data_IF_968312254299
#
_entry.id   IF_968312254299
#
_cell.length_a   1.000
_cell.length_b   1.000
_cell.length_c   1.000
_cell.angle_alpha   90.00
_cell.angle_beta   90.00
_cell.angle_gamma   90.00
#
_symmetry.space_group_name_H-M   'P 1'
#
loop_
_entity.id
_entity.type
_entity.pdbx_description
1 polymer ?
#
# COMPACT_ATOMS: atom_id res chain seq x y z
N UNK A 1 -2.74 6.18 -3.72
CA UNK A 1 -3.97 7.10 -4.11
C UNK A 1 -5.09 6.17 -4.53
N UNK A 2 -6.24 6.97 -4.49
CA UNK A 2 -7.70 6.03 -5.22
C UNK A 2 -8.80 7.19 -5.31
N UNK A 3 -9.56 6.40 -5.82
CA UNK A 3 -11.03 7.67 -6.18
C UNK A 3 -12.14 6.85 -5.23
N UNK A 4 -12.46 7.77 -4.26
CA UNK A 4 -13.17 7.10 -3.50
C UNK A 4 -15.22 7.13 -4.38
N UNK A 5 -15.61 6.12 -4.47
CA UNK A 5 -17.41 6.52 -4.77
C UNK A 5 -18.12 6.26 -3.60
N UNK A 6 -19.31 6.85 -3.55
CA UNK A 6 -20.06 7.10 -2.74
C UNK A 6 -21.10 6.05 -3.15
N UNK A 7 -21.93 5.15 -2.83
CA UNK A 7 -22.72 4.31 -3.27
C UNK A 7 -23.94 4.16 -2.30
N UNK A 8 -24.98 5.58 -2.07
CA UNK A 8 -26.14 5.37 -1.75
C UNK A 8 -26.49 4.34 -1.48
N UNK A 9 -27.01 3.83 -2.83
CA UNK A 9 -28.29 2.70 -2.71
C UNK A 9 -27.68 1.37 -1.85
N UNK A 10 -26.43 0.85 -2.39
CA UNK A 10 -26.03 0.11 -2.18
C UNK A 10 -25.39 -0.16 -0.28
N UNK A 11 -25.12 1.18 -0.03
CA UNK A 11 -24.81 1.31 1.57
C UNK A 11 -23.13 1.00 1.57
N UNK A 12 -22.69 1.66 -0.06
CA UNK A 12 -21.29 0.79 0.38
C UNK A 12 -19.93 2.31 -0.34
N UNK A 13 -18.99 2.60 0.36
CA UNK A 13 -18.67 3.26 0.31
C UNK A 13 -17.12 2.75 -0.35
N UNK A 14 -16.86 2.60 -1.78
CA UNK A 14 -15.78 1.78 -2.74
C UNK A 14 -14.29 3.51 -3.22
N UNK A 15 -13.48 2.57 -2.91
CA UNK A 15 -12.36 3.27 -3.02
C UNK A 15 -11.24 2.22 -4.31
N UNK A 16 -11.48 3.23 -5.35
CA UNK A 16 -11.13 2.58 -6.62
C UNK A 16 -9.67 2.69 -7.22
N UNK A 17 -8.31 1.92 -7.09
CA UNK A 17 -7.38 2.35 -7.41
C UNK A 17 -6.63 0.59 -8.59
N UNK A 18 -6.06 1.67 -9.46
CA UNK A 18 -5.45 0.89 -10.33
C UNK A 18 -3.92 0.89 -10.71
N UNK A 19 -2.89 0.19 -10.13
CA UNK A 19 -1.50 -0.31 -10.21
C UNK A 19 -1.06 -0.56 -11.57
N UNK A 20 -0.49 0.72 -12.63
CA UNK A 20 -0.11 0.44 -13.93
C UNK A 20 1.48 0.07 -13.21
N UNK A 21 2.03 -0.97 -14.34
CA UNK A 21 3.34 -1.72 -13.14
C UNK A 21 4.01 -2.09 -14.54
N UNK A 22 5.37 -1.52 -14.11
CA UNK A 22 6.33 -1.75 -15.74
C UNK A 22 7.90 -1.25 -15.12
N UNK A 23 8.92 -1.78 -15.92
CA UNK A 23 10.14 -1.92 -15.28
C UNK A 23 10.44 -3.56 -15.60
N UNK A 24 11.88 -3.60 -15.51
CA UNK A 24 12.81 -4.93 -16.46
C UNK A 24 11.75 -6.70 -15.33
N UNK A 25 11.50 -5.97 -14.09
CA UNK A 25 11.38 -7.54 -13.53
C UNK A 25 9.76 -7.30 -13.84
N UNK A 26 8.92 -6.63 -14.04
CA UNK A 26 7.47 -6.52 -14.05
C UNK A 26 6.93 -7.43 -15.32
N UNK A 27 5.32 -8.31 -14.61
CA UNK A 27 4.60 -8.93 -15.55
C UNK A 27 3.94 -8.63 -15.52
N UNK A 28 2.68 -8.87 -16.55
CA UNK A 28 1.03 -9.32 -15.85
C UNK A 28 0.70 -10.27 -14.50
N UNK A 29 1.67 -10.90 -14.55
CA UNK A 29 1.32 -12.12 -13.01
C UNK A 29 2.36 -11.14 -11.76
N UNK A 30 3.16 -10.42 -12.02
CA UNK A 30 3.14 -9.49 -10.24
C UNK A 30 2.35 -8.53 -10.41
N UNK A 31 1.85 -7.35 -11.92
CA UNK A 31 0.68 -6.93 -11.54
C UNK A 31 -0.35 -7.14 -11.14
N UNK A 32 -0.54 -8.63 -11.30
CA UNK A 32 -1.86 -9.33 -10.62
C UNK A 32 -1.84 -9.96 -8.85
N UNK A 33 -0.54 -9.83 -8.59
CA UNK A 33 -0.23 -10.22 -7.72
C UNK A 33 -0.52 -9.27 -6.82
N UNK A 34 0.23 -8.04 -7.01
CA UNK A 34 0.26 -6.71 -6.62
C UNK A 34 -1.27 -6.04 -6.24
N UNK A 35 -2.42 -6.44 -7.40
CA UNK A 35 -3.45 -5.89 -6.83
C UNK A 35 -4.48 -7.04 -5.96
N UNK A 36 -4.22 -8.12 -6.12
CA UNK A 36 -4.84 -9.68 -5.43
C UNK A 36 -4.70 -9.01 -4.14
N UNK A 37 -3.06 -8.97 -3.82
CA UNK A 37 -2.46 -8.80 -2.50
C UNK A 37 -3.09 -7.76 -1.66
N UNK A 38 -2.86 -6.50 -2.50
CA UNK A 38 -3.77 -4.90 -1.61
C UNK A 38 -5.13 -5.39 -1.48
N UNK A 39 -5.87 -5.86 -2.53
CA UNK A 39 -7.55 -5.95 -2.89
C UNK A 39 -8.08 -7.14 -1.16
N UNK A 40 -7.17 -7.87 -1.04
CA UNK A 40 -7.47 -9.10 0.25
C UNK A 40 -7.30 -8.25 1.59
N UNK A 41 -6.12 -7.95 1.56
CA UNK A 41 -5.64 -7.38 3.18
C UNK A 41 -6.69 -6.40 3.18
N UNK A 42 -6.60 -5.48 2.18
CA UNK A 42 -7.58 -4.05 2.75
C UNK A 42 -9.31 -3.96 2.53
N UNK A 43 -9.34 -5.56 2.24
CA UNK A 43 -11.02 -5.85 2.40
C UNK A 43 -10.91 -6.69 3.36
N UNK A 44 -10.29 -7.95 3.57
CA UNK A 44 -10.23 -8.09 4.97
C UNK A 44 -10.72 -7.90 6.39
N UNK A 45 -10.67 -6.82 7.08
CA UNK A 45 -11.07 -6.20 8.16
C UNK A 45 -12.73 -6.13 7.79
N UNK A 46 -13.18 -5.90 7.20
CA UNK A 46 -14.75 -5.69 6.49
C UNK A 46 -15.43 -4.60 7.21
N UNK A 47 -14.62 -3.38 7.20
CA UNK A 47 -14.54 -2.42 7.69
C UNK A 47 -15.59 -1.70 7.16
N UNK A 48 -16.29 -0.53 8.12
CA UNK A 48 -17.30 0.47 7.89
C UNK A 48 -17.26 1.62 8.50
N UNK A 49 -17.39 2.28 7.78
CA UNK A 49 -17.65 3.81 8.34
C UNK A 49 -18.61 4.68 8.35
N UNK A 50 -18.83 5.58 9.25
CA UNK A 50 -20.70 6.36 9.23
C UNK A 50 -20.02 7.73 8.82
N UNK A 51 -20.72 8.16 7.81
CA UNK A 51 -20.23 9.28 6.83
C UNK A 51 -22.08 10.06 6.67
N UNK A 52 -22.40 10.99 7.47
CA UNK A 52 -23.17 11.82 7.92
C UNK A 52 -23.96 10.91 9.16
N UNK A 53 -25.01 10.69 8.76
CA UNK A 53 -25.87 10.25 9.78
C UNK A 53 -26.25 8.25 9.34
N UNK A 54 -25.02 7.78 8.27
CA UNK A 54 -25.47 6.35 7.79
C UNK A 54 -24.09 5.86 7.66
N UNK A 55 -24.85 4.83 7.64
CA UNK A 55 -23.33 3.43 7.98
C UNK A 55 -23.28 3.05 6.54
N UNK A 56 -21.66 2.94 5.92
CA UNK A 56 -21.26 2.84 4.57
C UNK A 56 -20.35 1.36 4.94
N UNK A 57 -20.14 0.53 4.55
CA UNK A 57 -19.25 -0.72 4.10
C UNK A 57 -17.81 -0.01 2.98
N UNK A 58 -17.24 -0.39 3.46
CA UNK A 58 -16.00 0.46 3.17
C UNK A 58 -15.31 -0.51 2.06
N UNK A 59 -15.43 -0.75 0.70
CA UNK A 59 -14.91 -1.67 -0.22
C UNK A 59 -13.67 -1.28 -0.89
N UNK A 60 -12.16 -1.82 -1.26
CA UNK A 60 -11.52 -1.94 -1.87
C UNK A 60 -11.48 -2.25 -3.12
N UNK A 61 -11.41 -1.37 -4.76
CA UNK A 61 -11.87 -2.42 -5.63
C UNK A 61 -10.51 -1.98 -6.46
N UNK A 62 -9.67 -2.84 -6.14
CA UNK A 62 -8.04 -2.94 -6.83
C UNK A 62 -7.86 -3.83 -8.17
N UNK A 63 -7.50 -2.79 -9.36
CA UNK A 63 -6.89 -3.52 -10.23
C UNK A 63 -5.38 -2.97 -10.77
N UNK A 64 -4.95 -4.07 -11.74
CA UNK A 64 -3.69 -3.83 -12.64
C UNK A 64 -3.77 -3.71 -13.67
N UNK A 65 -2.54 -3.43 -14.11
CA UNK A 65 -2.40 -3.43 -15.57
C UNK A 65 -0.64 -3.10 -15.69
N UNK A 66 0.14 -3.93 -16.58
CA UNK A 66 1.39 -3.77 -16.83
C UNK A 66 1.25 -3.33 -18.34
N UNK A 67 2.38 -2.39 -18.17
CA UNK A 67 2.61 -1.62 -19.43
C UNK A 67 4.19 -1.37 -19.30
N UNK A 68 4.65 -2.39 -20.03
CA UNK A 68 6.59 -2.65 -20.26
C UNK A 68 6.44 -1.09 -20.86
N UNK A 69 5.90 -0.54 -21.92
CA UNK A 69 6.64 0.56 -23.20
C UNK A 69 5.67 1.64 -22.41
N UNK A 70 5.36 1.77 -20.74
CA UNK A 70 5.05 3.15 -20.28
C UNK A 70 5.72 4.71 -20.87
N UNK A 71 5.41 5.37 -20.99
CA UNK A 71 6.08 6.48 -20.97
C UNK A 71 6.21 7.43 -20.40
N UNK A 72 7.11 8.80 -19.63
CA UNK A 72 6.78 9.08 -19.09
C UNK A 72 5.93 9.96 -18.64
N UNK A 73 5.71 10.90 -20.07
CA UNK A 73 4.58 11.51 -20.08
C UNK A 73 3.60 10.82 -19.64
N UNK A 74 2.74 9.94 -19.57
CA UNK A 74 1.80 9.26 -18.67
C UNK A 74 1.50 9.32 -17.05
N UNK A 75 2.99 9.30 -16.88
CA UNK A 75 2.87 9.48 -15.50
C UNK A 75 2.83 10.79 -14.91
N UNK A 76 3.69 12.12 -15.74
CA UNK A 76 4.16 13.53 -15.36
C UNK A 76 2.53 14.09 -15.50
N UNK A 77 1.58 13.88 -16.60
CA UNK A 77 0.84 14.26 -16.79
C UNK A 77 -1.08 14.00 -16.21
N UNK A 78 -0.86 12.64 -15.42
CA UNK A 78 -1.89 11.83 -15.18
C UNK A 78 -2.67 12.94 -14.15
N UNK A 79 -3.72 12.77 -14.52
CA UNK A 79 -5.13 13.89 -13.85
C UNK A 79 -5.80 12.62 -13.08
N UNK A 80 -5.85 11.22 -13.14
CA UNK A 80 -6.77 10.22 -13.05
C UNK A 80 -6.07 9.22 -11.71
N UNK A 81 -7.19 10.00 -10.51
CA UNK A 81 -7.13 10.06 -9.06
C UNK A 81 -7.30 8.34 -9.19
N UNK A 82 -7.61 7.47 -10.12
CA UNK A 82 -7.42 5.75 -9.76
C UNK A 82 -5.94 5.21 -10.38
N UNK A 83 -5.08 5.98 -10.96
CA UNK A 83 -4.12 5.36 -11.45
C UNK A 83 -2.66 5.80 -10.41
N UNK A 84 -1.99 4.71 -9.96
CA UNK A 84 -0.61 4.36 -9.19
C UNK A 84 -0.22 3.85 -10.31
N UNK A 85 1.17 4.35 -10.48
CA UNK A 85 2.73 3.87 -10.91
C UNK A 85 3.91 3.35 -10.27
N UNK A 86 3.94 2.23 -10.58
CA UNK A 86 5.59 1.77 -9.77
C UNK A 86 6.31 0.60 -11.19
N UNK A 87 7.21 0.98 -10.39
CA UNK A 87 8.37 0.81 -11.15
C UNK A 87 9.03 -0.91 -10.50
N UNK A 88 9.02 -1.98 -11.01
CA UNK A 88 9.71 -3.41 -10.20
C UNK A 88 10.80 -3.37 -10.88
N UNK A 89 11.98 -4.08 -10.12
CA UNK A 89 13.00 -4.76 -10.15
C UNK A 89 13.67 -5.62 -9.69
N UNK A 90 14.31 -5.93 -9.99
CA UNK A 90 15.27 -7.05 -9.14
C UNK A 90 16.08 -6.32 -7.79
N UNK A 91 16.17 -5.11 -8.56
CA UNK A 91 17.33 -3.98 -7.73
C UNK A 91 16.49 -2.81 -7.40
N UNK A 92 17.33 -2.28 -6.08
CA UNK A 92 16.56 -1.19 -5.82
C UNK A 92 17.67 -0.55 -4.81
N UNK A 93 17.42 0.98 -4.69
CA UNK A 93 19.00 1.29 -3.86
C UNK A 93 18.30 1.40 -2.61
N UNK A 94 18.65 0.68 -1.38
CA UNK A 94 18.07 0.71 -0.03
C UNK A 94 17.54 -0.68 0.18
N UNK A 95 17.82 -1.66 -1.11
CA UNK A 95 17.29 -2.92 -0.59
C UNK A 95 15.87 -3.11 -0.18
N UNK A 96 14.85 -2.08 -0.79
CA UNK A 96 13.70 -2.29 -0.06
C UNK A 96 12.61 -1.95 -1.03
N UNK A 97 11.21 -1.58 -1.43
CA UNK A 97 10.27 -1.08 -1.80
C UNK A 97 9.99 -0.04 -1.22
N UNK A 98 9.43 1.15 -1.61
CA UNK A 98 8.89 2.12 -1.28
C UNK A 98 8.33 2.89 -2.26
N UNK A 99 7.67 3.79 -1.54
CA UNK A 99 6.24 4.89 -2.00
C UNK A 99 7.34 6.51 -2.17
N UNK A 100 6.83 7.36 -3.17
CA UNK A 100 7.62 8.55 -3.11
C UNK A 100 6.65 9.91 -1.87
N UNK A 101 5.78 9.19 -1.02
CA UNK A 101 6.07 9.77 -0.01
C UNK A 101 4.29 9.43 0.76
N UNK A 102 3.61 10.07 1.67
CA UNK A 102 2.18 10.39 1.97
C UNK A 102 1.67 10.71 1.00
N UNK A 103 0.70 10.22 0.79
CA UNK A 103 -0.22 10.43 -0.43
C UNK A 103 0.20 10.58 -1.43
N UNK A 104 0.42 9.90 -2.17
CA UNK A 104 1.27 9.44 -3.41
C UNK A 104 0.53 8.70 -4.16
N UNK A 105 0.90 8.76 -5.47
CA UNK A 105 0.82 7.58 -6.36
C UNK A 105 1.59 7.05 -7.20
N UNK A 106 3.06 7.26 -6.81
CA UNK A 106 4.22 6.34 -7.51
C UNK A 106 5.06 5.63 -6.65
N UNK A 107 6.04 4.98 -6.91
CA UNK A 107 6.68 4.50 -6.04
C UNK A 107 7.67 3.21 -7.12
N UNK A 108 8.05 2.33 -6.25
CA UNK A 108 9.05 1.63 -6.34
C UNK A 108 9.06 -0.07 -5.92
N UNK A 109 8.64 -0.74 -6.82
CA UNK A 109 8.75 -2.26 -5.74
C UNK A 109 10.01 -3.20 -6.08
N UNK A 110 10.73 -3.71 -5.20
CA UNK A 110 11.60 -4.40 -4.98
C UNK A 110 10.76 -6.15 -5.33
N UNK A 111 11.34 -6.45 -6.41
CA UNK A 111 10.36 -8.07 -6.65
C UNK A 111 10.55 -9.06 -5.56
N UNK A 112 11.97 -9.18 -4.95
CA UNK A 112 12.17 -10.18 -3.74
C UNK A 112 11.26 -9.50 -2.75
N UNK A 113 10.83 -8.24 -2.34
CA UNK A 113 9.92 -7.90 -1.11
C UNK A 113 8.58 -8.37 -1.18
N UNK A 114 8.47 -8.33 -2.91
CA UNK A 114 6.79 -8.72 -3.07
C UNK A 114 6.32 -10.40 -2.90
N UNK A 115 7.38 -10.46 -3.56
CA UNK A 115 7.41 -12.47 -2.95
C UNK A 115 7.62 -12.94 -1.89
N UNK A 116 8.40 -12.43 -0.69
CA UNK A 116 8.51 -12.79 0.40
C UNK A 116 7.16 -12.75 1.39
N UNK A 117 6.07 -11.61 0.86
CA UNK A 117 4.84 -11.51 1.07
C UNK A 117 4.11 -10.67 0.71
N UNK A 118 2.78 -11.06 0.92
CA UNK A 118 1.41 -10.25 0.57
C UNK A 118 1.59 -9.19 0.84
N UNK A 119 2.15 -8.60 2.01
CA UNK A 119 2.25 -7.26 2.85
C UNK A 119 2.53 -6.45 2.40
N UNK A 120 3.99 -6.47 1.73
CA UNK A 120 4.49 -5.43 1.20
C UNK A 120 3.85 -4.64 0.25
N UNK A 121 3.16 -4.92 -0.75
CA UNK A 121 2.22 -4.02 -1.54
C UNK A 121 1.01 -3.43 -0.77
N UNK A 122 0.11 -4.47 0.14
CA UNK A 122 -0.46 -4.18 1.30
C UNK A 122 -0.16 -2.28 2.25
N UNK A 123 1.16 -2.51 2.70
CA UNK A 123 1.72 -1.57 3.42
C UNK A 123 2.09 -0.34 2.35
N UNK A 124 2.13 -0.21 1.48
CA UNK A 124 3.19 0.58 0.78
C UNK A 124 1.91 1.11 0.29
N UNK A 125 0.82 0.58 -0.29
CA UNK A 125 -0.66 1.16 -0.55
C UNK A 125 -1.33 1.81 0.59
N UNK A 126 -1.23 1.93 2.26
CA UNK A 126 -1.74 2.84 2.54
C UNK A 126 -0.85 3.75 2.68
N UNK A 127 0.72 3.95 2.60
CA UNK A 127 1.05 5.24 2.45
C UNK A 127 0.59 6.20 1.13
N UNK A 128 -0.16 5.23 -0.15
CA UNK A 128 -0.14 6.16 -0.88
C UNK A 128 -1.95 6.68 -0.46
N UNK A 129 -2.46 5.95 0.32
CA UNK A 129 -3.93 6.82 0.69
C UNK A 129 -3.61 7.87 2.12
N UNK A 130 -2.75 7.94 2.59
CA UNK A 130 -2.62 8.85 3.64
C UNK A 130 -1.94 8.20 5.36
N UNK A 131 -1.48 6.95 5.20
CA UNK A 131 -1.14 6.26 6.41
C UNK A 131 0.13 6.46 6.61
N UNK A 132 0.65 6.91 7.99
CA UNK A 132 2.15 6.98 7.78
C UNK A 132 2.39 5.59 9.12
N UNK A 133 3.64 5.89 9.19
CA UNK A 133 4.19 4.33 10.31
C UNK A 133 3.90 4.81 11.74
N UNK A 134 3.55 4.52 12.68
CA UNK A 134 3.24 4.61 13.60
C UNK A 134 4.68 4.93 14.75
N UNK A 135 4.76 6.27 15.32
CA UNK A 135 5.68 6.73 16.27
C UNK A 135 5.98 5.30 17.13
N UNK A 136 5.47 4.98 17.71
CA UNK A 136 5.64 3.96 18.75
C UNK A 136 5.95 2.56 18.04
N UNK A 137 6.86 2.33 18.13
CA UNK A 137 7.77 0.96 17.29
C UNK A 137 8.27 -0.02 18.00
N UNK A 138 7.71 -0.09 19.62
CA UNK A 138 8.23 -1.46 20.40
C UNK A 138 6.79 -1.41 20.79
N UNK A 139 6.34 -3.18 20.31
CA UNK A 139 4.96 -3.79 20.20
C UNK A 139 4.44 -4.36 20.56
N UNK A 140 5.74 -5.07 22.03
CA UNK A 140 5.17 -5.65 23.02
C UNK A 140 4.22 -5.92 23.72
N UNK A 141 3.33 -7.02 23.58
CA UNK A 141 2.40 -7.34 24.64
C UNK A 141 1.28 -7.00 23.84
N UNK A 142 1.22 -6.72 22.51
CA UNK A 142 0.40 -5.62 21.57
C UNK A 142 -0.36 -7.37 21.03
N UNK A 143 -1.54 -6.57 20.85
CA UNK A 143 -2.28 -8.14 19.70
C UNK A 143 -1.75 -8.00 18.15
N UNK A 144 -2.61 -8.45 17.08
CA UNK A 144 -2.03 -8.01 16.04
C UNK A 144 -1.02 -7.11 15.71
N UNK A 145 -0.32 -7.14 15.09
CA UNK A 145 0.31 -6.48 14.13
C UNK A 145 -0.31 -5.09 13.28
N UNK A 146 -0.37 -4.21 13.34
CA UNK A 146 -0.87 -3.26 12.08
C UNK A 146 -0.15 -3.14 10.97
N UNK A 147 -0.76 -3.23 9.69
CA UNK A 147 -0.48 -2.87 7.77
C UNK A 147 1.08 -1.96 8.19
N UNK A 148 0.82 -1.17 9.01
CA UNK A 148 1.32 0.04 8.89
C UNK A 148 2.91 0.06 9.40
N UNK A 149 2.90 -1.02 10.62
CA UNK A 149 4.16 -0.69 11.08
C UNK A 149 5.47 -1.24 10.27
N UNK A 150 6.55 -1.03 10.26
CA UNK A 150 7.88 -0.60 9.56
C UNK A 150 8.70 -2.08 9.08
N UNK A 151 9.39 -2.33 8.80
CA UNK A 151 10.37 -3.22 9.24
C UNK A 151 11.87 -3.15 9.64
N UNK A 152 11.75 -4.27 11.06
CA UNK A 152 12.50 -3.31 12.43
C UNK A 152 11.52 -2.83 13.35
N UNK A 153 10.42 -2.89 13.18
CA UNK A 153 9.51 -3.25 14.67
C UNK A 153 9.59 -3.88 15.71
N UNK A 154 10.06 -3.89 16.95
CA UNK A 154 10.40 -4.78 18.08
C UNK A 154 8.99 -5.44 18.59
N UNK A 155 8.58 -6.64 18.41
CA UNK A 155 7.76 -7.23 18.94
C UNK A 155 7.61 -8.52 19.94
N UNK A 156 6.30 -9.14 19.96
CA UNK A 156 6.29 -10.60 20.68
C UNK A 156 6.98 -11.53 19.68
N UNK A 157 8.20 -12.64 20.72
CA UNK A 157 8.18 -13.66 19.58
C UNK A 157 7.80 -14.15 18.49
N UNK A 158 6.64 -14.40 18.65
CA UNK A 158 5.95 -15.21 17.85
C UNK A 158 5.24 -14.82 16.62
N UNK A 159 5.94 -13.11 16.18
CA UNK A 159 5.76 -12.27 15.24
C UNK A 159 6.99 -11.89 14.82
N UNK A 160 8.08 -12.05 15.52
CA UNK A 160 9.58 -12.34 15.05
C UNK A 160 10.01 -13.22 13.30
N UNK A 161 10.63 -12.97 12.44
CA UNK A 161 11.64 -13.40 11.81
C UNK A 161 11.88 -14.80 12.51
N UNK A 162 12.24 -14.72 13.28
CA UNK A 162 13.06 -15.85 14.33
C UNK A 162 12.50 -15.76 16.02
N UNK A 163 11.80 -16.52 16.24
CA UNK A 163 11.32 -16.26 17.62
C UNK A 163 12.12 -16.52 18.65
N UNK A 164 13.02 -17.24 18.87
CA UNK A 164 14.53 -17.29 19.48
C UNK A 164 15.20 -16.02 19.26
N UNK A 165 15.61 -15.31 18.46
CA UNK A 165 15.99 -14.31 18.70
C UNK A 165 15.58 -13.25 19.67
N UNK A 166 17.12 -12.49 20.17
CA UNK A 166 16.49 -11.58 21.11
C UNK A 166 15.73 -9.92 20.01
N UNK A 167 14.86 -9.00 20.77
CA UNK A 167 14.41 -8.47 20.53
C UNK A 167 15.62 -7.20 20.02
N UNK A 168 14.99 -6.90 18.05
CA UNK A 168 16.28 -5.67 18.47
C UNK A 168 17.36 -6.54 17.29
N UNK A 169 17.43 -7.70 17.61
CA UNK A 169 18.82 -8.29 17.10
C UNK A 169 18.68 -8.70 15.30
N UNK A 170 19.29 -9.40 14.73
CA UNK A 170 19.15 -10.44 13.78
C UNK A 170 18.04 -11.06 13.71
N UNK A 171 17.06 -11.40 13.25
CA UNK A 171 15.81 -12.03 13.36
C UNK A 171 14.81 -11.83 14.31
N UNK A 172 14.99 -10.52 15.11
CA UNK A 172 14.68 -10.37 16.27
C UNK A 172 13.40 -9.75 16.35
N UNK A 173 12.96 -8.87 15.05
CA UNK A 173 12.15 -7.86 14.92
C UNK A 173 10.67 -8.63 13.57
N UNK A 174 9.81 -7.96 13.29
CA UNK A 174 8.50 -7.84 13.15
C UNK A 174 8.70 -8.63 11.81
N UNK A 175 8.67 -9.71 11.11
CA UNK A 175 8.72 -10.35 10.30
C UNK A 175 6.86 -9.88 9.71
N UNK A 176 6.88 -9.15 8.19
CA UNK A 176 5.94 -8.42 7.90
C UNK A 176 4.97 -9.41 7.48
N UNK A 177 5.44 -10.60 7.48
CA UNK A 177 3.76 -11.44 7.36
C UNK A 177 2.66 -11.73 7.81
N UNK A 178 3.44 -11.20 9.47
CA UNK A 178 1.96 -10.75 9.97
C UNK A 178 1.19 -9.82 10.82
N UNK A 179 1.85 -8.81 9.70
CA UNK A 179 0.68 -7.34 9.64
C UNK A 179 -0.74 -7.70 9.12
N UNK A 180 -1.41 -7.16 9.37
CA UNK A 180 -2.53 -7.07 8.69
C UNK A 180 -3.43 -5.67 8.79
N UNK A 181 -4.31 -5.56 7.75
CA UNK A 181 -5.37 -4.04 7.75
C UNK A 181 -6.05 -4.57 9.08
N UNK A 182 -5.98 -3.32 9.74
CA UNK A 182 -7.01 -3.22 11.34
C UNK A 182 -8.08 -2.72 10.67
N UNK A 183 -8.98 -2.77 11.89
CA UNK A 183 -10.03 -1.69 11.45
C UNK A 183 -9.02 -0.21 12.49
N UNK A 184 -8.18 0.13 12.69
CA UNK A 184 -7.97 1.29 13.53
C UNK A 184 -7.34 1.70 12.00
N UNK A 185 -6.71 0.93 10.96
CA UNK A 185 -5.99 1.83 9.77
C UNK A 185 -7.13 2.05 8.98
N UNK A 186 -8.38 1.67 8.72
CA UNK A 186 -9.43 2.48 8.05
C UNK A 186 -9.75 3.43 8.56
N UNK A 187 -10.31 3.17 9.91
CA UNK A 187 -10.33 4.42 10.84
C UNK A 187 -9.24 6.01 10.61
N UNK A 188 -8.11 5.75 10.88
CA UNK A 188 -6.84 6.51 10.30
C UNK A 188 -6.84 7.06 9.09
N UNK A 189 -7.67 6.28 7.78
CA UNK A 189 -8.09 7.32 6.87
C UNK A 189 -8.86 8.29 6.61
N UNK A 190 -9.49 8.26 7.60
CA UNK A 190 -10.62 9.13 7.93
C UNK A 190 -11.32 9.55 6.99
N UNK A 191 -11.41 8.27 5.97
CA UNK A 191 -12.45 9.11 5.00
C UNK A 191 -14.08 9.39 5.04
N UNK A 192 -14.11 9.16 6.18
CA UNK A 192 -15.80 10.03 6.84
C UNK A 192 -15.49 11.50 6.54
N UNK A 193 -14.47 12.24 6.09
CA UNK A 193 -14.36 13.64 6.32
C UNK A 193 -13.96 13.84 4.10
N UNK A 194 -14.04 12.70 3.53
CA UNK A 194 -13.96 13.73 2.24
C UNK A 194 -15.11 13.89 1.56
N UNK A 195 -14.88 14.97 0.77
CA UNK A 195 -15.35 15.81 0.11
C UNK A 195 -15.84 15.42 -1.20
N UNK A 196 -17.01 14.59 -1.01
CA UNK A 196 -17.80 14.17 -2.46
C UNK A 196 -18.22 15.05 -3.11
N UNK A 197 -18.26 15.32 -4.83
CA UNK A 197 -18.88 15.85 -5.52
C UNK A 197 -20.17 15.58 -5.62
N UNK A 198 -20.70 16.48 -6.67
CA UNK A 198 -22.18 15.79 -6.88
C UNK A 198 -22.54 14.58 -7.35
N UNK A 199 -21.32 13.91 -8.30
CA UNK A 199 -21.86 12.63 -8.79
C UNK A 199 -20.96 11.99 -7.46
N UNK A 200 -20.69 12.39 -6.33
CA UNK A 200 -20.79 10.98 -5.47
C UNK A 200 -19.38 10.32 -5.32
N UNK A 201 -18.62 11.28 -6.08
CA UNK A 201 -17.07 11.11 -6.30
C UNK A 201 -16.04 11.69 -5.02
N UNK A 202 -14.88 11.40 -4.79
CA UNK A 202 -13.69 11.90 -3.92
C UNK A 202 -12.73 11.32 -4.18
N UNK A 203 -11.99 12.66 -3.94
CA UNK A 203 -10.02 11.99 -4.07
C UNK A 203 -9.35 11.16 -2.56
N UNK A 204 -8.72 10.39 -2.88
CA UNK A 204 -8.36 9.94 -2.07
C UNK A 204 -6.62 9.86 -1.99
N UNK A 205 -5.43 10.13 -1.47
CA UNK A 205 -4.31 10.54 -1.28
C UNK A 205 -4.14 11.75 -2.61
N UNK A 206 -2.94 11.87 -3.03
CA UNK A 206 -2.52 12.94 -4.03
C UNK A 206 -1.42 12.50 -5.19
N UNK A 207 -1.62 13.15 -5.99
CA UNK A 207 -0.12 12.46 -6.99
C UNK A 207 1.03 13.52 -6.65
N UNK A 208 1.78 12.25 -6.79
CA UNK A 208 3.24 12.60 -6.61
C UNK A 208 4.20 12.86 -8.28
N UNK A 209 3.04 12.52 -9.26
CA UNK A 209 3.63 12.27 -10.46
C UNK A 209 5.18 11.94 -10.66
N UNK A 210 5.57 11.34 -10.36
CA UNK A 210 7.26 10.81 -10.18
C UNK A 210 7.60 9.81 -11.40
N UNK A 211 7.98 9.67 -12.38
CA UNK A 211 8.66 8.47 -13.60
C UNK A 211 9.88 8.16 -12.19
N UNK A 212 9.46 6.72 -12.30
CA UNK A 212 10.94 6.15 -11.44
C UNK A 212 12.06 5.48 -13.01
N UNK A 213 13.28 5.81 -13.14
CA UNK A 213 14.73 5.24 -13.78
C UNK A 213 14.56 3.98 -13.22
N UNK A 214 15.76 2.74 -13.65
CA UNK A 214 15.79 2.00 -13.24
C UNK A 214 17.32 2.31 -12.48
N UNK A 215 17.16 1.75 -11.34
CA UNK A 215 18.48 1.54 -10.32
C UNK A 215 19.56 0.81 -10.76
N UNK A 216 20.56 1.34 -10.70
CA UNK A 216 22.18 0.40 -10.74
C UNK A 216 22.62 0.16 -9.83
N UNK A 217 22.88 -1.45 -9.52
CA UNK A 217 24.01 -1.57 -8.67
C UNK A 217 25.45 -0.69 -8.93
N UNK A 218 26.00 -0.33 -7.47
CA UNK A 218 27.46 0.27 -7.74
C UNK A 218 28.32 -0.74 -8.76
N UNK A 219 29.21 -0.09 -9.30
CA UNK A 219 30.28 -0.67 -10.14
C UNK A 219 30.86 -2.20 -9.00
N UNK A 220 30.72 -2.98 -9.22
CA UNK A 220 31.64 -4.25 -8.85
C UNK A 220 33.11 -3.76 -8.33
N UNK A 221 33.23 -3.78 -7.55
CA UNK A 221 35.08 -3.15 -7.16
C UNK A 221 36.12 -5.03 -7.66
#
# INVERSE_FOLDING_TARGET
>A
MGEAELDIKSRTLIIHSIFVVYGDAASSSVAQQIANDISSHWNEPRASIHYKRERYEVRFDIGAIYSPDLQPEEVWYNDNPRLNFFRVEEYVMGNISFVDGLNCNTGYFKLHNLMQTSTTAAHEYGHTIGLDHPDDLDIRGREMPGIMYPRGTICDPHFQYMPDAAPGQPGGTLDPRHRKVLPSDIEALHLHRLHFSDKGIARVGDFSSIYHHKHEPPPAL
#
